data_IF_776050995176
#
_entry.id   IF_776050995176
#
_cell.length_a   1.000
_cell.length_b   1.000
_cell.length_c   1.000
_cell.angle_alpha   90.00
_cell.angle_beta   90.00
_cell.angle_gamma   90.00
#
_symmetry.space_group_name_H-M   'P 1'
#
loop_
_entity.id
_entity.type
_entity.pdbx_description
1 polymer ?
#
# COMPACT_ATOMS: atom_id res chain seq x y z
N UNK A 1 25.82 -29.74 23.45
CA UNK A 1 24.83 -29.08 23.30
C UNK A 1 24.41 -30.49 21.92
N UNK A 2 23.83 -31.36 22.29
CA UNK A 2 23.33 -32.44 21.28
C UNK A 2 22.00 -32.09 20.56
N UNK A 3 22.12 -32.04 19.01
CA UNK A 3 21.47 -32.22 18.31
C UNK A 3 20.52 -33.46 18.32
N UNK A 4 18.87 -33.34 18.03
CA UNK A 4 18.08 -33.87 18.45
C UNK A 4 18.26 -34.78 16.89
N UNK A 5 18.86 -35.72 16.88
CA UNK A 5 18.16 -37.18 15.15
C UNK A 5 16.97 -37.26 15.24
N UNK A 6 16.46 -36.67 13.66
CA UNK A 6 15.44 -37.11 13.27
C UNK A 6 15.35 -38.13 12.59
N UNK A 7 15.39 -39.55 13.39
CA UNK A 7 15.34 -41.12 13.41
C UNK A 7 14.70 -41.88 14.41
N UNK A 8 13.27 -41.56 14.26
CA UNK A 8 12.04 -42.69 14.88
C UNK A 8 10.60 -41.95 14.26
N UNK A 9 10.56 -42.18 12.88
CA UNK A 9 9.52 -42.46 12.11
C UNK A 9 8.48 -43.36 11.99
N UNK A 10 7.53 -43.17 13.18
CA UNK A 10 6.42 -43.56 13.81
C UNK A 10 5.58 -44.25 12.40
N UNK A 11 6.32 -45.14 11.72
CA UNK A 11 5.07 -46.10 10.91
C UNK A 11 3.68 -46.01 11.24
N UNK A 12 3.11 -45.38 10.19
CA UNK A 12 1.52 -45.39 10.19
C UNK A 12 0.60 -44.26 10.94
N UNK A 13 1.31 -42.91 11.43
CA UNK A 13 0.56 -42.35 11.30
C UNK A 13 0.53 -40.94 10.14
N UNK A 14 -0.54 -40.21 10.27
CA UNK A 14 -0.83 -38.79 9.53
C UNK A 14 0.27 -38.13 9.55
N UNK A 15 1.62 -37.44 8.75
CA UNK A 15 2.14 -37.43 8.25
C UNK A 15 2.13 -35.97 9.19
N UNK A 16 2.92 -35.50 9.93
CA UNK A 16 2.71 -34.18 10.39
C UNK A 16 2.49 -32.64 9.64
N UNK A 17 2.10 -31.93 10.10
CA UNK A 17 1.95 -30.51 8.77
C UNK A 17 3.28 -30.01 9.03
N UNK A 18 4.01 -29.27 8.22
CA UNK A 18 5.21 -28.37 8.62
C UNK A 18 4.71 -27.13 9.37
N UNK A 19 5.52 -26.55 9.63
CA UNK A 19 5.11 -25.18 10.43
C UNK A 19 4.39 -24.09 10.14
N UNK A 20 4.99 -23.74 8.14
CA UNK A 20 4.82 -23.01 7.69
C UNK A 20 3.10 -23.38 6.49
N UNK A 21 3.14 -24.96 7.06
CA UNK A 21 1.82 -25.82 6.11
C UNK A 21 -0.04 -25.47 7.82
N UNK A 22 1.39 -25.19 8.98
CA UNK A 22 -0.10 -25.59 10.08
C UNK A 22 -0.09 -23.48 10.07
N UNK A 23 -1.82 -23.53 9.95
CA UNK A 23 -2.46 -21.76 10.41
C UNK A 23 -2.13 -22.05 12.27
N UNK A 24 -1.56 -21.58 12.69
CA UNK A 24 -0.74 -21.53 14.11
C UNK A 24 -1.55 -20.18 14.71
N UNK A 25 -1.87 -18.89 13.92
CA UNK A 25 -1.74 -17.68 15.13
C UNK A 25 -3.52 -17.45 14.53
N UNK A 26 -4.10 -17.04 15.42
CA UNK A 26 -5.80 -16.92 15.64
C UNK A 26 -6.50 -15.09 15.84
N UNK A 27 -6.98 -14.81 14.90
CA UNK A 27 -7.45 -13.51 15.08
C UNK A 27 -9.05 -13.07 15.44
N UNK A 28 -8.92 -13.03 16.69
CA UNK A 28 -10.99 -12.67 16.83
C UNK A 28 -11.42 -11.55 16.54
N UNK A 29 -12.28 -11.63 15.84
CA UNK A 29 -13.21 -9.87 15.50
C UNK A 29 -14.79 -10.35 15.92
N UNK A 30 -14.85 -9.41 16.77
CA UNK A 30 -16.29 -9.28 17.67
C UNK A 30 -17.02 -8.44 16.20
N UNK A 31 -18.26 -8.66 15.73
CA UNK A 31 -19.09 -8.05 14.68
C UNK A 31 -20.46 -7.94 15.08
N UNK A 32 -20.80 -6.83 14.53
CA UNK A 32 -22.40 -6.65 14.82
C UNK A 32 -22.99 -7.69 13.77
N UNK A 33 -24.35 -8.18 14.47
CA UNK A 33 -25.65 -8.78 13.54
C UNK A 33 -25.54 -9.01 12.43
N UNK A 34 -25.40 -7.86 11.47
CA UNK A 34 -25.66 -7.49 10.14
C UNK A 34 -24.54 -8.10 9.28
N UNK A 35 -23.40 -7.29 10.37
CA UNK A 35 -22.11 -7.75 9.70
C UNK A 35 -21.38 -9.33 9.54
N UNK A 36 -21.89 -10.25 10.39
CA UNK A 36 -21.91 -11.76 10.72
C UNK A 36 -23.03 -12.13 9.99
N UNK A 37 -24.20 -11.89 9.42
CA UNK A 37 -24.66 -12.38 8.82
C UNK A 37 -24.65 -12.57 7.67
N UNK A 38 -23.92 -11.04 7.11
CA UNK A 38 -23.35 -10.43 5.62
C UNK A 38 -22.41 -11.32 5.15
N UNK A 39 -21.15 -11.53 6.39
CA UNK A 39 -20.34 -12.85 5.84
C UNK A 39 -20.68 -13.96 5.56
N UNK A 40 -21.70 -14.52 6.75
CA UNK A 40 -22.43 -15.93 6.27
C UNK A 40 -22.38 -16.36 5.12
N UNK A 41 -23.84 -15.56 4.44
CA UNK A 41 -24.46 -15.15 3.62
C UNK A 41 -23.70 -15.20 2.28
N UNK A 42 -22.15 -14.74 2.34
CA UNK A 42 -21.26 -14.62 1.58
C UNK A 42 -20.50 -15.60 1.19
N UNK A 43 -20.39 -16.28 2.13
CA UNK A 43 -19.35 -17.13 1.74
C UNK A 43 -19.75 -19.20 1.89
N UNK A 44 -21.59 -18.63 2.20
CA UNK A 44 -22.26 -19.59 1.75
C UNK A 44 -22.37 -19.98 -0.06
N UNK A 45 -22.91 -18.62 -0.20
CA UNK A 45 -23.16 -17.91 -1.75
C UNK A 45 -21.85 -18.62 -2.38
N UNK A 46 -20.45 -18.11 -1.84
CA UNK A 46 -18.80 -18.64 -2.39
C UNK A 46 -18.96 -20.42 -2.63
N UNK A 47 -19.48 -21.00 -1.80
CA UNK A 47 -19.19 -22.67 -1.34
C UNK A 47 -17.91 -23.01 -0.33
N UNK A 48 -17.67 -21.60 0.44
CA UNK A 48 -16.24 -21.69 1.31
C UNK A 48 -16.89 -21.40 2.82
N UNK A 49 -16.01 -21.63 3.51
CA UNK A 49 -16.08 -21.60 5.26
C UNK A 49 -16.32 -19.79 5.23
N UNK A 50 -16.60 -19.86 6.48
CA UNK A 50 -16.93 -17.96 7.22
C UNK A 50 -15.41 -17.86 7.08
N UNK A 51 -14.64 -18.42 7.82
CA UNK A 51 -12.84 -18.36 7.95
C UNK A 51 -12.10 -18.65 7.00
N UNK A 52 -12.37 -18.96 5.91
CA UNK A 52 -11.87 -19.09 4.60
C UNK A 52 -11.93 -17.71 3.51
N UNK A 53 -13.52 -17.20 3.42
CA UNK A 53 -13.71 -16.25 3.36
C UNK A 53 -12.79 -14.75 3.75
N UNK A 54 -12.83 -15.00 5.02
CA UNK A 54 -12.27 -13.61 5.53
C UNK A 54 -10.35 -14.15 4.95
N UNK A 55 -10.05 -15.45 4.77
CA UNK A 55 -8.52 -15.15 4.68
C UNK A 55 -8.59 -14.92 3.32
N UNK A 56 -9.46 -15.32 2.11
CA UNK A 56 -9.39 -14.99 0.76
C UNK A 56 -9.32 -13.48 0.74
N UNK A 57 -10.20 -12.46 1.50
CA UNK A 57 -10.46 -11.53 1.93
C UNK A 57 -9.30 -10.49 1.95
N UNK A 58 -8.93 -10.89 3.17
CA UNK A 58 -7.40 -10.52 3.65
C UNK A 58 -5.80 -10.63 2.38
N UNK A 59 -6.22 -11.86 1.76
CA UNK A 59 -5.08 -12.48 0.64
C UNK A 59 -5.28 -11.52 -0.13
N UNK A 60 -6.24 -11.20 -0.64
CA UNK A 60 -6.82 -9.81 -1.56
C UNK A 60 -6.86 -8.49 -0.88
N UNK A 61 -6.56 -8.24 -0.07
CA UNK A 61 -7.11 -6.82 0.49
C UNK A 61 -5.95 -5.74 0.09
N UNK A 62 -6.00 -4.98 -0.55
CA UNK A 62 -4.97 -3.90 -1.42
C UNK A 62 -5.47 -3.02 -0.07
N UNK A 63 -5.04 -3.24 1.09
CA UNK A 63 -4.77 -2.28 2.18
C UNK A 63 -3.75 -0.62 1.61
N UNK A 64 -4.55 0.18 1.37
CA UNK A 64 -4.01 1.27 0.81
C UNK A 64 -3.13 1.75 2.03
N UNK A 65 -1.95 2.41 2.58
CA UNK A 65 -0.76 2.71 3.26
C UNK A 65 -1.64 4.32 2.91
N UNK A 66 -1.61 4.88 4.17
CA UNK A 66 -2.10 6.64 4.22
C UNK A 66 -0.56 7.18 3.53
N UNK A 67 -0.57 8.37 2.81
CA UNK A 67 0.02 8.97 2.34
C UNK A 67 1.20 9.50 3.33
N UNK A 68 2.83 8.97 3.25
CA UNK A 68 3.88 9.54 4.33
C UNK A 68 3.36 10.94 4.34
N UNK A 69 4.10 11.56 5.53
CA UNK A 69 4.18 13.16 5.55
C UNK A 69 5.34 13.44 4.06
N UNK A 70 6.37 12.80 4.17
CA UNK A 70 6.90 13.00 2.93
C UNK A 70 6.50 13.10 1.86
N UNK A 71 6.25 11.59 1.18
CA UNK A 71 4.83 11.74 -0.21
C UNK A 71 3.41 12.98 -0.07
N UNK A 72 3.02 13.57 1.17
CA UNK A 72 2.18 14.19 1.04
C UNK A 72 3.00 15.58 0.98
N UNK A 73 4.28 15.74 1.55
CA UNK A 73 4.90 17.17 1.41
C UNK A 73 5.50 17.52 -0.10
N UNK A 74 5.54 16.32 -1.15
CA UNK A 74 6.08 16.07 -2.36
C UNK A 74 4.80 16.78 -3.15
N UNK A 75 3.47 16.38 -2.80
CA UNK A 75 2.49 16.54 -3.65
C UNK A 75 2.51 18.05 -3.25
N UNK A 76 2.30 19.09 -1.71
CA UNK A 76 2.20 19.93 -1.21
C UNK A 76 3.40 20.91 -2.46
N UNK A 77 4.09 20.52 -2.66
CA UNK A 77 5.48 21.03 -3.58
C UNK A 77 5.03 21.52 -4.76
N UNK A 78 4.59 20.16 -5.27
CA UNK A 78 4.15 19.95 -7.05
C UNK A 78 3.47 20.89 -6.76
N UNK A 79 1.90 21.14 -5.57
CA UNK A 79 1.13 22.34 -6.04
C UNK A 79 1.26 23.44 -6.07
N UNK A 80 2.21 23.78 -5.18
CA UNK A 80 3.33 25.13 -5.39
C UNK A 80 3.85 25.29 -7.11
N UNK A 81 4.46 24.57 -6.73
CA UNK A 81 5.46 25.03 -8.18
C UNK A 81 4.32 25.19 -9.60
N UNK A 82 3.16 24.02 -9.93
CA UNK A 82 2.13 24.47 -10.70
C UNK A 82 1.32 26.01 -10.50
N UNK A 83 1.26 26.54 -8.94
CA UNK A 83 1.14 27.60 -9.21
C UNK A 83 1.96 29.08 -9.10
N UNK A 84 3.37 28.75 -8.91
CA UNK A 84 4.18 29.59 -9.87
C UNK A 84 4.68 29.37 -11.45
N UNK A 85 4.31 28.14 -11.93
CA UNK A 85 3.86 28.34 -13.67
C UNK A 85 3.03 29.23 -13.95
N UNK A 86 1.93 29.02 -13.56
CA UNK A 86 0.61 29.89 -13.89
C UNK A 86 1.01 31.07 -13.60
N UNK A 87 1.77 31.99 -12.34
CA UNK A 87 2.09 33.07 -12.34
C UNK A 87 2.75 33.40 -13.59
N UNK A 88 4.07 32.76 -13.49
CA UNK A 88 4.72 33.09 -14.99
C UNK A 88 4.60 33.30 -16.16
N UNK A 89 3.75 32.20 -16.27
CA UNK A 89 2.45 32.29 -17.76
C UNK A 89 2.31 33.45 -17.97
N UNK A 90 1.20 33.81 -16.71
CA UNK A 90 0.51 35.27 -16.86
C UNK A 90 1.47 36.41 -16.67
N UNK A 91 2.47 36.64 -16.15
CA UNK A 91 3.64 37.55 -16.10
C UNK A 91 3.96 37.85 -17.39
N UNK A 92 4.60 36.37 -17.78
CA UNK A 92 4.83 36.66 -19.64
C UNK A 92 4.12 37.01 -20.48
N UNK A 93 2.51 37.02 -20.28
CA UNK A 93 1.54 37.13 -21.19
C UNK A 93 1.47 39.00 -21.22
N UNK A 94 1.86 39.71 -19.45
CA UNK A 94 1.63 40.77 -19.60
C UNK A 94 2.97 41.55 -20.07
N UNK A 95 3.95 41.05 -19.51
CA UNK A 95 5.25 41.80 -19.69
C UNK A 95 6.39 41.28 -20.32
N UNK A 96 6.07 40.31 -21.26
CA UNK A 96 7.29 40.04 -22.11
C UNK A 96 7.70 38.45 -21.58
N UNK A 97 8.08 36.88 -22.26
CA UNK A 97 8.83 36.54 -22.06
C UNK A 97 10.19 36.28 -21.64
N UNK A 98 10.84 36.96 -22.16
CA UNK A 98 12.43 37.55 -21.62
C UNK A 98 12.73 37.90 -20.32
N UNK A 99 11.91 38.91 -19.44
CA UNK A 99 11.51 39.43 -17.94
C UNK A 99 11.52 38.07 -17.23
N UNK A 100 10.62 36.61 -17.42
CA UNK A 100 10.67 35.55 -16.47
C UNK A 100 11.34 34.62 -17.13
N UNK A 101 12.00 34.12 -18.31
CA UNK A 101 13.53 33.33 -18.20
C UNK A 101 14.24 33.18 -17.20
N UNK A 102 14.59 33.66 -16.47
CA UNK A 102 15.42 32.99 -15.36
C UNK A 102 14.59 32.69 -14.24
N UNK A 103 13.19 33.14 -13.73
CA UNK A 103 11.96 32.81 -12.92
C UNK A 103 11.39 30.90 -13.55
N UNK A 104 11.57 30.68 -14.83
CA UNK A 104 11.39 29.59 -15.70
C UNK A 104 11.93 28.77 -15.31
N UNK A 105 13.64 28.97 -15.95
CA UNK A 105 14.87 27.97 -15.91
C UNK A 105 14.66 27.71 -14.15
N UNK A 106 14.84 28.40 -13.03
CA UNK A 106 14.52 28.15 -11.61
C UNK A 106 13.33 27.36 -11.16
N UNK A 107 12.60 27.21 -11.71
CA UNK A 107 11.22 26.48 -11.57
C UNK A 107 11.63 25.05 -12.15
N UNK A 108 11.88 24.92 -13.02
CA UNK A 108 12.84 23.98 -14.53
C UNK A 108 13.34 23.24 -13.54
N UNK A 109 14.53 23.62 -12.97
CA UNK A 109 15.59 23.02 -12.01
C UNK A 109 15.08 22.10 -10.70
N UNK A 110 13.94 23.19 -10.26
CA UNK A 110 13.33 22.76 -8.68
C UNK A 110 12.18 21.66 -9.14
N UNK A 111 11.34 21.85 -10.38
CA UNK A 111 10.77 20.65 -10.77
C UNK A 111 12.05 18.84 -10.98
N UNK A 112 12.82 19.60 -11.89
CA UNK A 112 13.72 17.84 -12.11
C UNK A 112 14.44 17.44 -11.26
N UNK A 113 14.92 18.58 -9.68
CA UNK A 113 15.24 17.59 -8.50
C UNK A 113 14.41 17.35 -7.84
N UNK A 114 13.34 17.53 -7.57
CA UNK A 114 11.83 17.10 -7.14
C UNK A 114 11.17 15.48 -7.87
N UNK A 115 11.09 15.91 -8.75
CA UNK A 115 10.88 14.69 -9.85
C UNK A 115 11.99 13.54 -9.89
N UNK A 116 12.99 13.43 -9.31
CA UNK A 116 14.31 12.67 -9.34
C UNK A 116 14.12 12.46 -7.84
N UNK A 117 13.60 12.94 -6.27
CA UNK A 117 13.24 12.64 -5.43
C UNK A 117 12.33 11.63 -5.51
N UNK A 118 11.43 11.84 -5.91
CA UNK A 118 10.29 11.20 -6.35
C UNK A 118 10.88 9.54 -6.50
N UNK A 119 10.90 9.20 -7.66
CA UNK A 119 11.53 8.33 -8.34
C UNK A 119 13.04 7.72 -7.84
N UNK A 120 13.63 7.99 -7.01
CA UNK A 120 14.21 7.12 -6.01
C UNK A 120 13.43 6.32 -4.81
#
# INVERSE_FOLDING_TARGET
>A
MIQKNDTDRNRGRRPAKGLSEKRKYRITVNMATGEYYALKSKARKAGVSASEMVRQAVDGCVVRERLTTEQADFIRKLCGMANNLNQLARGAHREGVRLHSGQCRHLLLSLETLIDRISL
#
